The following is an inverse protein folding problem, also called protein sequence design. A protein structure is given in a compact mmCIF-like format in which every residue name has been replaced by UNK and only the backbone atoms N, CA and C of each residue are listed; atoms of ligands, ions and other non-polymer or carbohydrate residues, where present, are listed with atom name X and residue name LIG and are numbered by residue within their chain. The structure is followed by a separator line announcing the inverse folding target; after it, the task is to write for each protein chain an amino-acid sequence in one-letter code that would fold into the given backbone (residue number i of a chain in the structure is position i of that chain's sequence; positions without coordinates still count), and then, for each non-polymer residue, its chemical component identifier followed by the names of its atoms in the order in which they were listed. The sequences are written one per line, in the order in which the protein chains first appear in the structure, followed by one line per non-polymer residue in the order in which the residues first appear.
data_IF_558708791175
#
_entry.id   IF_558708791175
#
_cell.length_a   1.000
_cell.length_b   1.000
_cell.length_c   1.000
_cell.angle_alpha   90.00
_cell.angle_beta   90.00
_cell.angle_gamma   90.00
#
_symmetry.space_group_name_H-M   'P 1'
#
loop_
_entity.id
_entity.type
_entity.pdbx_description
1 polymer ?
2 non-polymer ?
3 non-polymer ?
4 water ?
#
# COMPACT_ATOMS: atom_id res chain seq x y z
N UNK A 1 -7.73 28.67 0.93
CA UNK A 1 -7.93 27.94 2.18
C UNK A 1 -7.61 26.46 1.95
N UNK A 2 -7.00 25.81 2.95
CA UNK A 2 -6.69 24.39 2.79
C UNK A 2 -7.94 23.54 2.78
N UNK A 3 -7.86 22.40 2.09
CA UNK A 3 -8.89 21.38 2.22
C UNK A 3 -8.82 20.80 3.61
N UNK A 4 -9.98 20.43 4.17
CA UNK A 4 -10.07 19.99 5.56
C UNK A 4 -10.51 18.54 5.61
N UNK A 5 -9.81 17.74 6.41
CA UNK A 5 -10.13 16.33 6.57
C UNK A 5 -10.08 16.01 8.05
N UNK A 6 -10.86 15.00 8.45
CA UNK A 6 -10.95 14.57 9.84
C UNK A 6 -10.95 13.05 9.86
N UNK A 7 -10.11 12.45 10.72
CA UNK A 7 -10.03 11.00 10.80
C UNK A 7 -9.76 10.51 12.21
N UNK A 8 -10.39 9.38 12.55
CA UNK A 8 -10.01 8.61 13.73
C UNK A 8 -9.02 7.54 13.30
N UNK A 9 -7.91 7.44 14.03
CA UNK A 9 -6.94 6.38 13.77
C UNK A 9 -6.65 5.64 15.07
N UNK A 10 -6.20 4.39 14.92
CA UNK A 10 -5.90 3.52 16.05
C UNK A 10 -4.41 3.19 16.08
N UNK A 11 -3.85 3.15 17.29
CA UNK A 11 -2.50 2.66 17.54
C UNK A 11 -2.60 1.20 17.96
N UNK A 12 -1.91 0.32 17.23
CA UNK A 12 -1.99 -1.11 17.44
C UNK A 12 -0.62 -1.66 17.77
N UNK A 13 -0.62 -2.75 18.54
CA UNK A 13 0.62 -3.44 18.89
C UNK A 13 0.61 -3.89 20.33
N UNK A 14 1.52 -4.80 20.64
CA UNK A 14 1.61 -5.42 21.96
C UNK A 14 1.94 -4.38 23.03
N UNK A 15 1.76 -4.77 24.29
CA UNK A 15 2.08 -3.86 25.38
C UNK A 15 3.56 -3.51 25.36
N UNK A 16 3.84 -2.26 25.72
CA UNK A 16 5.20 -1.73 25.87
C UNK A 16 5.95 -1.61 24.55
N UNK A 17 5.27 -1.59 23.40
CA UNK A 17 5.98 -1.37 22.14
C UNK A 17 6.22 0.11 21.89
N UNK A 18 5.52 0.98 22.59
CA UNK A 18 5.67 2.42 22.45
C UNK A 18 4.48 3.15 21.85
N UNK A 19 3.27 2.58 21.93
CA UNK A 19 2.10 3.25 21.38
C UNK A 19 1.85 4.58 22.06
N UNK A 20 1.85 4.61 23.39
CA UNK A 20 1.66 5.87 24.11
C UNK A 20 2.82 6.82 23.82
N UNK A 21 4.04 6.32 23.90
CA UNK A 21 5.20 7.20 23.69
C UNK A 21 5.19 7.82 22.30
N UNK A 22 4.83 7.02 21.27
CA UNK A 22 4.76 7.60 19.93
C UNK A 22 3.67 8.66 19.85
N UNK A 23 2.51 8.40 20.48
CA UNK A 23 1.44 9.40 20.44
C UNK A 23 1.85 10.67 21.18
N UNK A 24 2.48 10.55 22.35
CA UNK A 24 2.97 11.72 23.08
C UNK A 24 4.01 12.48 22.26
N UNK A 25 4.94 11.77 21.62
CA UNK A 25 5.93 12.43 20.77
C UNK A 25 5.23 13.21 19.64
N UNK A 26 4.22 12.62 19.02
CA UNK A 26 3.56 13.30 17.91
C UNK A 26 2.73 14.50 18.36
N UNK A 27 2.01 14.37 19.47
CA UNK A 27 1.05 15.40 19.85
C UNK A 27 1.63 16.43 20.81
N UNK A 28 2.55 16.04 21.69
CA UNK A 28 3.16 16.95 22.65
C UNK A 28 4.64 17.20 22.41
N UNK A 29 5.26 16.50 21.45
CA UNK A 29 6.64 16.70 21.05
C UNK A 29 7.61 16.63 22.22
N UNK A 30 7.46 15.59 23.03
CA UNK A 30 8.47 15.26 24.03
C UNK A 30 8.42 13.77 24.32
N UNK A 31 9.38 13.34 25.15
CA UNK A 31 9.48 11.95 25.60
C UNK A 31 9.84 11.98 27.08
N UNK A 32 9.22 11.09 27.86
CA UNK A 32 9.51 10.98 29.29
C UNK A 32 9.34 9.53 29.70
N UNK A 33 10.41 8.90 30.21
CA UNK A 33 10.32 7.52 30.69
C UNK A 33 9.21 7.37 31.72
N UNK A 34 9.02 8.41 32.54
CA UNK A 34 8.05 8.39 33.62
C UNK A 34 6.72 9.02 33.23
N UNK A 35 6.42 9.14 31.94
CA UNK A 35 5.12 9.66 31.52
C UNK A 35 4.02 8.77 32.07
N UNK A 36 3.00 9.39 32.66
CA UNK A 36 1.84 8.69 33.19
C UNK A 36 0.68 8.95 32.24
N UNK A 37 0.23 7.93 31.53
CA UNK A 37 -0.99 8.05 30.74
C UNK A 37 -2.19 7.89 31.66
N UNK A 38 -3.22 8.68 31.44
CA UNK A 38 -4.39 8.63 32.30
C UNK A 38 -5.51 7.82 31.65
N UNK A 39 -6.24 7.10 32.48
CA UNK A 39 -7.37 6.28 32.04
C UNK A 39 -8.52 7.15 31.55
N UNK A 40 -8.53 8.44 31.90
CA UNK A 40 -9.64 9.32 31.58
C UNK A 40 -9.52 10.00 30.24
N UNK A 41 -9.12 9.24 29.22
CA UNK A 41 -8.88 9.80 27.90
C UNK A 41 -8.75 8.70 26.86
N UNK A 42 -9.75 8.56 26.00
CA UNK A 42 -9.67 7.56 24.93
C UNK A 42 -8.65 7.95 23.89
N UNK A 43 -8.51 9.23 23.60
CA UNK A 43 -7.76 9.63 22.42
C UNK A 43 -7.06 10.97 22.62
N UNK A 44 -6.00 11.15 21.85
CA UNK A 44 -5.33 12.44 21.71
C UNK A 44 -5.75 13.08 20.40
N UNK A 45 -5.54 14.37 20.29
CA UNK A 45 -5.90 15.12 19.09
C UNK A 45 -4.66 15.79 18.54
N UNK A 46 -4.50 15.70 17.23
CA UNK A 46 -3.44 16.40 16.52
C UNK A 46 -4.06 17.09 15.32
N UNK A 47 -3.69 18.34 15.09
CA UNK A 47 -4.02 19.04 13.86
C UNK A 47 -2.73 19.17 13.06
N UNK A 48 -2.76 18.73 11.80
CA UNK A 48 -1.57 18.61 10.99
C UNK A 48 -1.81 19.27 9.65
N UNK A 49 -0.87 20.11 9.21
CA UNK A 49 -0.94 20.71 7.88
C UNK A 49 -0.01 19.96 6.94
N UNK A 50 -0.51 19.60 5.76
CA UNK A 50 0.28 18.96 4.70
C UNK A 50 0.46 19.96 3.57
N UNK A 51 1.67 20.53 3.46
CA UNK A 51 1.95 21.56 2.47
C UNK A 51 1.82 21.04 1.04
N UNK A 52 2.32 19.82 0.79
CA UNK A 52 2.39 19.29 -0.57
C UNK A 52 1.04 19.32 -1.27
N UNK A 53 -0.07 19.36 -0.52
CA UNK A 53 -1.39 19.28 -1.13
C UNK A 53 -2.38 20.28 -0.53
N UNK A 54 -1.86 21.24 0.22
CA UNK A 54 -2.65 22.24 0.93
C UNK A 54 -3.88 21.62 1.59
N UNK A 55 -3.61 20.72 2.52
CA UNK A 55 -4.65 19.98 3.23
C UNK A 55 -4.36 20.05 4.71
N UNK A 56 -5.42 20.24 5.50
CA UNK A 56 -5.30 20.26 6.94
C UNK A 56 -6.08 19.06 7.49
N UNK A 57 -5.46 18.31 8.40
CA UNK A 57 -6.05 17.08 8.93
C UNK A 57 -6.18 17.22 10.44
N UNK A 58 -7.36 16.88 10.96
CA UNK A 58 -7.58 16.76 12.39
C UNK A 58 -7.69 15.28 12.70
N UNK A 59 -6.83 14.77 13.58
CA UNK A 59 -6.77 13.35 13.90
C UNK A 59 -7.20 13.14 15.34
N UNK A 60 -8.02 12.11 15.54
CA UNK A 60 -8.24 11.54 16.87
C UNK A 60 -7.42 10.27 16.91
N UNK A 61 -6.49 10.18 17.85
CA UNK A 61 -5.54 9.08 17.90
C UNK A 61 -5.90 8.24 19.12
N UNK A 62 -6.42 7.03 18.88
CA UNK A 62 -6.94 6.17 19.92
C UNK A 62 -5.90 5.12 20.29
N UNK A 63 -5.79 4.84 21.59
CA UNK A 63 -4.73 3.98 22.10
C UNK A 63 -5.28 3.25 23.33
N UNK A 64 -5.23 1.91 23.30
CA UNK A 64 -5.75 1.11 24.41
C UNK A 64 -4.93 1.33 25.68
N UNK A 73 -15.16 -3.72 24.71
CA UNK A 73 -14.09 -2.73 24.67
C UNK A 73 -13.54 -2.60 23.25
N UNK A 74 -13.20 -3.74 22.65
CA UNK A 74 -12.55 -3.73 21.34
C UNK A 74 -13.44 -3.10 20.28
N UNK A 75 -14.73 -3.45 20.26
CA UNK A 75 -15.63 -2.92 19.23
C UNK A 75 -15.62 -1.40 19.24
N UNK A 76 -15.78 -0.78 20.41
CA UNK A 76 -15.75 0.66 20.50
C UNK A 76 -14.40 1.25 20.18
N UNK A 77 -13.32 0.54 20.51
CA UNK A 77 -11.99 1.03 20.17
C UNK A 77 -11.84 1.20 18.67
N UNK A 78 -12.25 0.18 17.90
CA UNK A 78 -12.03 0.21 16.46
C UNK A 78 -13.07 1.03 15.71
N UNK A 79 -14.29 1.13 16.24
CA UNK A 79 -15.41 1.68 15.48
C UNK A 79 -15.07 3.03 14.88
N UNK A 80 -15.29 3.16 13.57
CA UNK A 80 -15.08 4.43 12.91
C UNK A 80 -13.66 4.74 12.48
N UNK A 81 -12.69 3.89 12.79
CA UNK A 81 -11.31 4.15 12.41
C UNK A 81 -11.15 4.07 10.88
N UNK A 82 -10.36 5.01 10.35
CA UNK A 82 -10.04 5.04 8.92
C UNK A 82 -8.57 4.67 8.63
N UNK A 83 -7.80 4.36 9.66
CA UNK A 83 -6.40 4.03 9.45
C UNK A 83 -5.78 3.69 10.80
N UNK A 84 -4.57 3.17 10.73
CA UNK A 84 -3.85 2.87 11.97
C UNK A 84 -2.37 2.73 11.78
N UNK A 85 -1.66 2.81 12.90
CA UNK A 85 -0.23 2.49 12.96
C UNK A 85 -0.07 1.14 13.66
N UNK A 86 0.69 0.25 13.04
CA UNK A 86 0.84 -1.12 13.52
C UNK A 86 2.27 -1.24 14.04
N UNK A 87 2.43 -1.19 15.36
CA UNK A 87 3.75 -1.05 15.97
C UNK A 87 4.28 -2.37 16.49
N UNK A 88 5.61 -2.53 16.38
CA UNK A 88 6.31 -3.51 17.17
C UNK A 88 7.57 -2.90 17.76
N UNK A 89 8.17 -3.61 18.71
CA UNK A 89 9.40 -3.20 19.38
C UNK A 89 10.54 -4.01 18.75
N UNK A 90 11.48 -3.32 18.08
CA UNK A 90 12.53 -4.05 17.37
C UNK A 90 13.42 -4.87 18.29
N UNK A 91 13.35 -4.66 19.60
CA UNK A 91 14.14 -5.42 20.56
C UNK A 91 13.42 -6.66 21.09
N UNK A 92 12.16 -6.90 20.69
CA UNK A 92 11.41 -8.05 21.19
C UNK A 92 10.71 -8.76 20.04
N UNK A 93 11.21 -9.94 19.67
CA UNK A 93 10.69 -10.62 18.47
C UNK A 93 9.23 -11.00 18.62
N UNK A 94 8.78 -11.33 19.83
CA UNK A 94 7.38 -11.72 20.01
C UNK A 94 6.44 -10.58 19.58
N UNK A 95 6.82 -9.32 19.82
CA UNK A 95 5.94 -8.23 19.42
C UNK A 95 5.85 -8.12 17.90
N UNK A 96 6.91 -8.50 17.19
CA UNK A 96 6.85 -8.53 15.73
C UNK A 96 5.98 -9.69 15.25
N UNK A 97 6.12 -10.87 15.85
CA UNK A 97 5.28 -12.00 15.45
C UNK A 97 3.80 -11.63 15.60
N UNK A 98 3.46 -10.83 16.60
CA UNK A 98 2.06 -10.56 16.91
C UNK A 98 1.42 -9.47 16.05
N UNK A 99 2.18 -8.75 15.22
CA UNK A 99 1.55 -7.69 14.45
C UNK A 99 0.47 -8.25 13.52
N UNK A 100 0.65 -9.47 13.02
CA UNK A 100 -0.38 -10.07 12.17
C UNK A 100 -1.67 -10.28 12.96
N UNK A 101 -1.56 -10.64 14.24
CA UNK A 101 -2.76 -10.84 15.03
C UNK A 101 -3.50 -9.52 15.25
N UNK A 102 -2.74 -8.42 15.41
CA UNK A 102 -3.37 -7.11 15.55
C UNK A 102 -4.07 -6.68 14.26
N UNK A 103 -3.42 -6.89 13.12
CA UNK A 103 -4.06 -6.58 11.84
C UNK A 103 -5.36 -7.35 11.69
N UNK A 104 -5.32 -8.66 11.98
CA UNK A 104 -6.55 -9.46 11.85
C UNK A 104 -7.63 -8.99 12.80
N UNK A 105 -7.27 -8.63 14.04
CA UNK A 105 -8.28 -8.18 15.00
C UNK A 105 -8.97 -6.91 14.51
N UNK A 106 -8.18 -5.95 14.02
CA UNK A 106 -8.74 -4.69 13.52
C UNK A 106 -9.67 -4.96 12.34
N UNK A 107 -9.21 -5.75 11.38
CA UNK A 107 -10.02 -5.97 10.19
C UNK A 107 -11.29 -6.75 10.51
N UNK A 108 -11.22 -7.69 11.45
CA UNK A 108 -12.41 -8.43 11.83
C UNK A 108 -13.42 -7.55 12.55
N UNK A 109 -12.93 -6.66 13.41
CA UNK A 109 -13.83 -5.78 14.16
C UNK A 109 -14.53 -4.79 13.24
N UNK A 110 -13.79 -4.26 12.26
CA UNK A 110 -14.35 -3.27 11.34
C UNK A 110 -15.10 -3.89 10.17
N UNK A 111 -14.88 -5.18 9.93
CA UNK A 111 -15.43 -5.90 8.78
C UNK A 111 -14.98 -5.30 7.45
N UNK A 112 -13.81 -4.66 7.46
CA UNK A 112 -13.20 -4.16 6.24
C UNK A 112 -11.72 -3.96 6.52
N UNK A 113 -10.96 -3.83 5.44
CA UNK A 113 -9.57 -3.42 5.56
C UNK A 113 -9.51 -1.90 5.72
N UNK A 114 -8.56 -1.44 6.52
CA UNK A 114 -8.22 -0.02 6.59
C UNK A 114 -6.73 0.09 6.35
N UNK A 115 -6.22 1.22 5.87
CA UNK A 115 -4.78 1.34 5.68
C UNK A 115 -4.04 1.32 7.00
N UNK A 116 -2.91 0.59 7.01
CA UNK A 116 -2.03 0.53 8.16
C UNK A 116 -0.63 0.83 7.69
N UNK A 117 0.12 1.57 8.50
CA UNK A 117 1.55 1.74 8.33
C UNK A 117 2.25 0.89 9.38
N UNK A 118 3.17 0.03 8.94
CA UNK A 118 3.95 -0.80 9.86
C UNK A 118 5.08 0.04 10.44
N UNK A 119 5.18 0.07 11.76
CA UNK A 119 6.13 0.93 12.45
C UNK A 119 7.03 0.07 13.31
N UNK A 120 8.30 0.01 12.96
CA UNK A 120 9.31 -0.67 13.77
C UNK A 120 9.84 0.36 14.74
N UNK A 121 9.42 0.29 16.00
CA UNK A 121 9.74 1.32 16.99
C UNK A 121 10.92 0.91 17.87
N UNK A 122 11.51 1.92 18.51
CA UNK A 122 12.67 1.79 19.40
C UNK A 122 13.97 1.55 18.65
N UNK A 123 14.09 2.07 17.42
CA UNK A 123 15.30 1.82 16.64
C UNK A 123 16.54 2.49 17.23
N UNK A 124 16.36 3.41 18.19
CA UNK A 124 17.50 4.01 18.87
C UNK A 124 18.24 3.00 19.72
N UNK A 125 17.60 1.86 20.04
CA UNK A 125 18.20 0.83 20.88
C UNK A 125 18.99 -0.15 20.00
N UNK A 126 20.08 0.36 19.45
CA UNK A 126 20.81 -0.38 18.41
C UNK A 126 21.41 -1.67 18.95
N UNK A 127 21.98 -1.62 20.16
CA UNK A 127 22.70 -2.78 20.67
C UNK A 127 21.79 -3.93 21.05
N UNK A 128 20.51 -3.69 21.30
CA UNK A 128 19.59 -4.75 21.67
C UNK A 128 18.57 -5.07 20.59
N UNK A 129 18.77 -4.56 19.37
CA UNK A 129 17.83 -4.83 18.30
C UNK A 129 17.93 -6.30 17.87
N UNK A 130 16.78 -6.94 17.69
CA UNK A 130 16.74 -8.32 17.23
C UNK A 130 15.94 -8.52 15.95
N UNK A 131 15.01 -7.64 15.60
CA UNK A 131 14.25 -7.73 14.36
C UNK A 131 14.91 -6.84 13.32
N UNK A 132 15.37 -7.44 12.22
CA UNK A 132 16.10 -6.70 11.21
C UNK A 132 15.14 -5.88 10.35
N UNK A 133 15.68 -4.78 9.80
CA UNK A 133 14.93 -3.91 8.90
C UNK A 133 14.23 -4.71 7.80
N UNK A 134 14.95 -5.65 7.18
CA UNK A 134 14.42 -6.37 6.04
C UNK A 134 13.21 -7.23 6.41
N UNK A 135 13.17 -7.74 7.64
CA UNK A 135 12.02 -8.54 8.07
C UNK A 135 10.75 -7.70 8.09
N UNK A 136 10.84 -6.48 8.64
CA UNK A 136 9.69 -5.60 8.67
C UNK A 136 9.30 -5.11 7.28
N UNK A 137 10.29 -4.78 6.45
CA UNK A 137 10.00 -4.38 5.08
C UNK A 137 9.27 -5.47 4.33
N UNK A 138 9.67 -6.73 4.52
CA UNK A 138 9.03 -7.83 3.81
C UNK A 138 7.59 -8.02 4.27
N UNK A 139 7.33 -7.98 5.58
CA UNK A 139 5.96 -8.10 6.06
C UNK A 139 5.08 -6.99 5.47
N UNK A 140 5.58 -5.76 5.49
CA UNK A 140 4.80 -4.64 4.97
C UNK A 140 4.53 -4.81 3.48
N UNK A 141 5.56 -5.16 2.72
CA UNK A 141 5.41 -5.33 1.27
C UNK A 141 4.38 -6.41 0.94
N UNK A 142 4.36 -7.52 1.71
CA UNK A 142 3.41 -8.59 1.45
C UNK A 142 1.96 -8.14 1.62
N UNK A 143 1.71 -7.09 2.41
CA UNK A 143 0.39 -6.56 2.69
C UNK A 143 0.12 -5.22 2.01
N UNK A 144 1.04 -4.75 1.17
CA UNK A 144 0.94 -3.41 0.56
C UNK A 144 0.81 -2.32 1.62
N UNK A 145 1.51 -2.50 2.75
CA UNK A 145 1.61 -1.46 3.77
C UNK A 145 2.93 -0.74 3.63
N UNK A 146 2.92 0.55 4.00
CA UNK A 146 4.19 1.24 4.12
C UNK A 146 4.90 0.82 5.41
N UNK A 147 6.22 1.06 5.44
CA UNK A 147 7.07 0.64 6.55
C UNK A 147 7.93 1.81 6.99
N UNK A 148 7.95 2.06 8.30
CA UNK A 148 8.71 3.18 8.88
C UNK A 148 9.48 2.67 10.08
N UNK A 149 10.77 3.04 10.18
CA UNK A 149 11.56 2.81 11.39
C UNK A 149 11.55 4.07 12.23
N UNK A 150 11.07 3.97 13.47
CA UNK A 150 10.83 5.15 14.29
C UNK A 150 11.47 5.01 15.67
N UNK A 151 11.64 6.17 16.33
CA UNK A 151 11.97 6.21 17.74
C UNK A 151 11.16 7.31 18.39
N UNK A 152 10.30 6.95 19.33
CA UNK A 152 9.63 7.98 20.11
C UNK A 152 10.61 8.77 20.95
N UNK A 153 11.72 8.13 21.36
CA UNK A 153 12.69 8.81 22.19
C UNK A 153 13.38 9.92 21.42
N UNK A 154 13.93 9.62 20.25
CA UNK A 154 14.64 10.67 19.51
C UNK A 154 13.73 11.47 18.61
N UNK A 155 12.51 11.00 18.37
CA UNK A 155 11.61 11.61 17.42
C UNK A 155 11.77 11.12 15.99
N UNK A 156 12.76 10.28 15.73
CA UNK A 156 13.09 9.88 14.36
C UNK A 156 11.87 9.29 13.67
N UNK A 157 11.45 9.92 12.56
CA UNK A 157 10.40 9.45 11.67
C UNK A 157 9.01 9.36 12.30
N UNK A 158 8.80 9.91 13.49
CA UNK A 158 7.48 9.77 14.11
C UNK A 158 6.45 10.58 13.34
N UNK A 159 6.70 11.87 13.11
CA UNK A 159 5.77 12.66 12.31
C UNK A 159 5.59 12.05 10.93
N UNK A 160 6.68 11.54 10.35
CA UNK A 160 6.63 10.93 9.02
C UNK A 160 5.63 9.79 8.98
N UNK A 161 5.63 8.93 10.01
CA UNK A 161 4.70 7.80 10.00
C UNK A 161 3.24 8.28 10.00
N UNK A 162 2.92 9.24 10.87
CA UNK A 162 1.55 9.73 10.90
C UNK A 162 1.21 10.49 9.62
N UNK A 163 2.15 11.28 9.09
CA UNK A 163 1.88 12.03 7.87
C UNK A 163 1.63 11.10 6.70
N UNK A 164 2.41 10.01 6.60
CA UNK A 164 2.19 9.02 5.55
C UNK A 164 0.78 8.46 5.64
N UNK A 165 0.37 8.09 6.85
CA UNK A 165 -0.98 7.54 7.00
C UNK A 165 -2.03 8.58 6.60
N UNK A 166 -1.85 9.83 7.02
CA UNK A 166 -2.78 10.89 6.67
C UNK A 166 -2.92 11.00 5.15
N UNK A 167 -1.80 10.99 4.43
CA UNK A 167 -1.89 11.13 2.97
C UNK A 167 -2.65 9.96 2.36
N UNK A 168 -2.41 8.75 2.87
CA UNK A 168 -3.13 7.59 2.36
C UNK A 168 -4.63 7.73 2.59
N UNK A 169 -5.00 8.18 3.80
CA UNK A 169 -6.43 8.31 4.11
C UNK A 169 -7.08 9.39 3.25
N UNK A 170 -6.37 10.48 2.98
CA UNK A 170 -6.88 11.52 2.08
C UNK A 170 -7.06 10.97 0.67
N UNK A 171 -6.07 10.24 0.17
CA UNK A 171 -6.25 9.67 -1.17
C UNK A 171 -7.43 8.70 -1.22
N UNK A 172 -7.69 7.96 -0.13
CA UNK A 172 -8.85 7.09 -0.10
C UNK A 172 -10.15 7.90 -0.06
N UNK A 173 -10.19 8.99 0.72
CA UNK A 173 -11.34 9.89 0.71
C UNK A 173 -11.61 10.41 -0.70
N UNK A 174 -10.56 10.82 -1.40
CA UNK A 174 -10.73 11.27 -2.79
C UNK A 174 -11.26 10.14 -3.68
N UNK A 175 -10.71 8.92 -3.52
CA UNK A 175 -11.21 7.78 -4.29
C UNK A 175 -12.71 7.61 -4.07
N UNK A 176 -13.14 7.69 -2.81
CA UNK A 176 -14.55 7.51 -2.51
C UNK A 176 -15.40 8.62 -3.13
N UNK A 177 -14.89 9.85 -3.09
CA UNK A 177 -15.61 10.95 -3.74
C UNK A 177 -15.85 10.65 -5.21
N UNK A 178 -14.84 10.10 -5.89
CA UNK A 178 -15.00 9.78 -7.30
C UNK A 178 -15.99 8.64 -7.50
N UNK A 179 -16.01 7.66 -6.61
CA UNK A 179 -16.92 6.54 -6.77
C UNK A 179 -18.37 6.97 -6.59
N UNK A 180 -18.61 7.94 -5.71
CA UNK A 180 -19.96 8.41 -5.48
C UNK A 180 -20.41 9.42 -6.51
N UNK A 181 -19.53 9.79 -7.46
CA UNK A 181 -19.76 10.87 -8.40
C UNK A 181 -19.75 10.38 -9.85
N UNK A 182 -20.09 9.12 -10.08
CA UNK A 182 -19.93 8.57 -11.43
C UNK A 182 -20.98 9.06 -12.41
N UNK B 1 -4.95 -29.18 2.67
CA UNK B 1 -4.88 -29.12 1.21
C UNK B 1 -4.02 -27.94 0.74
N UNK B 2 -3.22 -28.17 -0.30
CA UNK B 2 -2.38 -27.10 -0.82
C UNK B 2 -3.23 -25.92 -1.29
N UNK B 3 -2.73 -24.72 -1.04
CA UNK B 3 -3.50 -23.50 -1.29
C UNK B 3 -3.40 -23.11 -2.75
N UNK B 4 -4.54 -23.06 -3.42
CA UNK B 4 -4.63 -22.63 -4.81
C UNK B 4 -5.50 -21.38 -4.89
N UNK B 5 -5.05 -20.41 -5.68
CA UNK B 5 -5.75 -19.15 -5.84
C UNK B 5 -5.87 -18.84 -7.32
N UNK B 6 -6.94 -18.13 -7.66
CA UNK B 6 -7.19 -17.70 -9.03
C UNK B 6 -7.60 -16.24 -9.01
N UNK B 7 -6.90 -15.40 -9.78
CA UNK B 7 -7.22 -13.99 -9.78
C UNK B 7 -7.25 -13.44 -11.20
N UNK B 8 -8.21 -12.56 -11.46
CA UNK B 8 -8.17 -11.71 -12.63
C UNK B 8 -7.46 -10.41 -12.24
N UNK B 9 -6.47 -10.02 -13.06
CA UNK B 9 -5.77 -8.76 -12.85
C UNK B 9 -5.82 -7.94 -14.13
N UNK B 10 -5.68 -6.63 -13.96
CA UNK B 10 -5.72 -5.70 -15.10
C UNK B 10 -4.35 -5.04 -15.24
N UNK B 11 -3.90 -4.91 -16.48
CA UNK B 11 -2.74 -4.08 -16.80
C UNK B 11 -3.28 -2.71 -17.21
N UNK B 12 -2.81 -1.65 -16.56
CA UNK B 12 -3.33 -0.31 -16.79
C UNK B 12 -2.19 0.62 -17.20
N UNK B 13 -2.51 1.61 -18.00
CA UNK B 13 -1.56 2.63 -18.39
C UNK B 13 -1.79 3.06 -19.81
N UNK B 14 -1.20 4.20 -20.17
CA UNK B 14 -1.42 4.77 -21.50
C UNK B 14 -0.90 3.85 -22.60
N UNK B 15 -1.29 4.17 -23.84
CA UNK B 15 -0.78 3.40 -24.96
C UNK B 15 0.74 3.46 -25.01
N UNK B 16 1.34 2.34 -25.40
CA UNK B 16 2.77 2.23 -25.67
C UNK B 16 3.65 2.33 -24.41
N UNK B 17 3.07 2.14 -23.22
CA UNK B 17 3.92 2.12 -22.02
C UNK B 17 4.56 0.77 -21.80
N UNK B 18 4.10 -0.27 -22.47
CA UNK B 18 4.67 -1.59 -22.33
C UNK B 18 3.77 -2.65 -21.68
N UNK B 19 2.45 -2.46 -21.67
CA UNK B 19 1.57 -3.44 -21.03
C UNK B 19 1.68 -4.80 -21.72
N UNK B 20 1.61 -4.82 -23.05
CA UNK B 20 1.73 -6.09 -23.77
C UNK B 20 3.12 -6.68 -23.60
N UNK B 21 4.16 -5.85 -23.73
CA UNK B 21 5.52 -6.36 -23.62
C UNK B 21 5.78 -6.95 -22.24
N UNK B 22 5.26 -6.30 -21.19
CA UNK B 22 5.46 -6.84 -19.84
C UNK B 22 4.76 -8.18 -19.68
N UNK B 23 3.53 -8.29 -20.19
CA UNK B 23 2.79 -9.54 -20.10
C UNK B 23 3.49 -10.64 -20.92
N UNK B 24 4.01 -10.30 -22.10
CA UNK B 24 4.68 -11.30 -22.92
C UNK B 24 5.99 -11.76 -22.27
N UNK B 25 6.74 -10.82 -21.68
CA UNK B 25 7.94 -11.23 -20.96
C UNK B 25 7.60 -12.16 -19.80
N UNK B 26 6.55 -11.83 -19.06
CA UNK B 26 6.14 -12.64 -17.90
C UNK B 26 5.67 -14.03 -18.32
N UNK B 27 4.77 -14.11 -19.30
CA UNK B 27 4.10 -15.38 -19.60
C UNK B 27 4.89 -16.25 -20.58
N UNK B 28 5.72 -15.65 -21.43
CA UNK B 28 6.40 -16.38 -22.50
C UNK B 28 7.91 -16.23 -22.50
N UNK B 29 8.46 -15.42 -21.60
CA UNK B 29 9.90 -15.33 -21.37
C UNK B 29 10.65 -14.74 -22.56
N UNK B 30 10.03 -13.83 -23.30
CA UNK B 30 10.75 -13.21 -24.41
C UNK B 30 10.29 -11.78 -24.62
N UNK B 31 11.09 -11.04 -25.39
CA UNK B 31 10.80 -9.68 -25.80
C UNK B 31 11.06 -9.59 -27.29
N UNK B 32 10.11 -9.03 -28.03
CA UNK B 32 10.28 -8.81 -29.46
C UNK B 32 9.55 -7.53 -29.81
N UNK B 33 10.26 -6.55 -30.39
CA UNK B 33 9.67 -5.26 -30.70
C UNK B 33 8.49 -5.37 -31.65
N UNK B 34 8.41 -6.43 -32.45
CA UNK B 34 7.29 -6.62 -33.36
C UNK B 34 6.20 -7.47 -32.72
N UNK B 43 -7.67 -12.15 -22.61
CA UNK B 43 -6.68 -12.16 -21.56
C UNK B 43 -5.57 -13.18 -21.82
N UNK B 44 -4.43 -12.99 -21.17
CA UNK B 44 -3.34 -13.95 -21.15
C UNK B 44 -3.34 -14.67 -19.81
N UNK B 45 -2.90 -15.94 -19.81
CA UNK B 45 -2.91 -16.77 -18.61
C UNK B 45 -1.49 -17.00 -18.13
N UNK B 46 -1.33 -17.09 -16.81
CA UNK B 46 -0.06 -17.49 -16.20
C UNK B 46 -0.33 -18.36 -14.98
N UNK B 47 0.44 -19.43 -14.85
CA UNK B 47 0.51 -20.20 -13.62
C UNK B 47 1.81 -19.84 -12.93
N UNK B 48 1.75 -19.57 -11.63
CA UNK B 48 2.99 -19.34 -10.90
C UNK B 48 2.91 -19.96 -9.52
N UNK B 49 4.07 -20.16 -8.91
CA UNK B 49 4.15 -20.68 -7.56
C UNK B 49 4.90 -19.66 -6.71
N UNK B 50 4.33 -19.32 -5.55
CA UNK B 50 5.04 -18.55 -4.55
C UNK B 50 5.56 -19.56 -3.55
N UNK B 51 6.81 -19.97 -3.73
CA UNK B 51 7.32 -21.11 -2.98
C UNK B 51 7.56 -20.79 -1.51
N UNK B 52 7.75 -19.50 -1.18
CA UNK B 52 7.93 -19.07 0.19
C UNK B 52 6.73 -19.43 1.07
N UNK B 53 5.53 -19.37 0.50
CA UNK B 53 4.30 -19.76 1.20
C UNK B 53 3.65 -20.99 0.57
N UNK B 54 4.34 -21.64 -0.37
CA UNK B 54 3.82 -22.82 -1.06
C UNK B 54 2.41 -22.59 -1.59
N UNK B 55 2.25 -21.49 -2.33
CA UNK B 55 0.97 -21.09 -2.88
C UNK B 55 1.04 -21.22 -4.40
N UNK B 56 0.01 -21.81 -4.99
CA UNK B 56 -0.12 -21.88 -6.45
C UNK B 56 -1.16 -20.89 -6.91
N UNK B 57 -0.82 -20.08 -7.90
CA UNK B 57 -1.69 -19.01 -8.39
C UNK B 57 -1.93 -19.20 -9.89
N UNK B 58 -3.17 -18.96 -10.32
CA UNK B 58 -3.49 -18.85 -11.73
C UNK B 58 -3.97 -17.42 -11.97
N UNK B 59 -3.34 -16.73 -12.92
CA UNK B 59 -3.69 -15.35 -13.25
C UNK B 59 -4.34 -15.29 -14.62
N UNK B 60 -5.38 -14.47 -14.73
CA UNK B 60 -5.93 -14.04 -16.01
C UNK B 60 -5.59 -12.57 -16.13
N UNK B 61 -4.79 -12.24 -17.14
CA UNK B 61 -4.18 -10.92 -17.24
C UNK B 61 -4.86 -10.17 -18.38
N UNK B 62 -5.62 -9.14 -18.03
CA UNK B 62 -6.44 -8.40 -18.98
C UNK B 62 -5.77 -7.07 -19.32
N UNK B 63 -5.86 -6.68 -20.59
CA UNK B 63 -5.42 -5.35 -20.95
C UNK B 63 -6.25 -4.84 -22.11
N UNK B 64 -6.30 -3.50 -22.19
CA UNK B 64 -7.13 -2.83 -23.20
C UNK B 64 -6.40 -2.78 -24.54
N UNK B 65 -7.11 -3.17 -25.60
CA UNK B 65 -6.58 -3.02 -26.95
C UNK B 65 -6.67 -1.56 -27.38
N UNK B 66 -5.69 -1.15 -28.19
CA UNK B 66 -5.68 0.21 -28.72
C UNK B 66 -5.26 1.24 -27.67
N UNK B 67 -5.80 2.45 -27.83
CA UNK B 67 -5.57 3.55 -26.89
C UNK B 67 -6.92 4.17 -26.56
N UNK B 68 -7.74 3.51 -25.75
CA UNK B 68 -9.07 4.06 -25.46
C UNK B 68 -8.99 5.30 -24.56
N UNK B 69 -9.97 6.17 -24.75
CA UNK B 69 -10.13 7.33 -23.89
C UNK B 69 -10.69 6.91 -22.53
N UNK B 70 -10.46 7.75 -21.53
CA UNK B 70 -10.97 7.48 -20.19
C UNK B 70 -12.49 7.56 -20.16
N UNK B 71 -13.09 6.70 -19.34
CA UNK B 71 -14.53 6.66 -19.17
C UNK B 71 -14.86 6.80 -17.70
N UNK B 72 -16.03 7.38 -17.41
CA UNK B 72 -16.49 7.43 -16.02
C UNK B 72 -16.59 6.02 -15.44
N UNK B 73 -17.25 5.12 -16.16
CA UNK B 73 -17.31 3.70 -15.80
C UNK B 73 -17.06 2.91 -17.08
N UNK B 74 -16.12 1.97 -17.06
CA UNK B 74 -15.84 1.16 -18.23
C UNK B 74 -16.51 -0.19 -18.06
N UNK B 75 -17.44 -0.51 -18.95
CA UNK B 75 -18.19 -1.75 -18.85
C UNK B 75 -17.31 -2.94 -19.16
N UNK B 76 -17.51 -4.02 -18.41
CA UNK B 76 -16.88 -5.33 -18.66
C UNK B 76 -15.44 -5.53 -18.27
N UNK B 77 -14.56 -4.60 -18.66
CA UNK B 77 -13.13 -4.81 -18.53
C UNK B 77 -12.71 -5.09 -17.09
N UNK B 78 -13.18 -4.30 -16.14
CA UNK B 78 -12.71 -4.43 -14.77
C UNK B 78 -13.41 -5.53 -14.00
N UNK B 79 -14.60 -5.96 -14.43
CA UNK B 79 -15.46 -6.81 -13.62
C UNK B 79 -14.70 -8.04 -13.15
N UNK B 80 -14.71 -8.28 -11.84
CA UNK B 80 -14.07 -9.42 -11.25
C UNK B 80 -12.60 -9.24 -10.94
N UNK B 81 -12.00 -8.12 -11.29
CA UNK B 81 -10.57 -7.93 -11.04
C UNK B 81 -10.29 -7.78 -9.55
N UNK B 82 -9.19 -8.36 -9.11
CA UNK B 82 -8.77 -8.28 -7.72
C UNK B 82 -7.42 -7.60 -7.54
N UNK B 83 -6.81 -7.12 -8.62
CA UNK B 83 -5.52 -6.44 -8.53
C UNK B 83 -5.14 -5.93 -9.89
N UNK B 84 -4.06 -5.17 -9.92
CA UNK B 84 -3.59 -4.71 -11.22
C UNK B 84 -2.20 -4.15 -11.13
N UNK B 85 -1.59 -3.99 -12.31
CA UNK B 85 -0.32 -3.29 -12.45
C UNK B 85 -0.59 -1.96 -13.14
N UNK B 86 -0.05 -0.88 -12.58
CA UNK B 86 -0.30 0.47 -13.07
C UNK B 86 1.00 0.98 -13.68
N UNK B 87 1.10 0.95 -15.00
CA UNK B 87 2.35 1.18 -15.71
C UNK B 87 2.44 2.59 -16.26
N UNK B 88 3.66 3.12 -16.26
CA UNK B 88 3.98 4.28 -17.06
C UNK B 88 5.33 4.06 -17.72
N UNK B 89 5.61 4.90 -18.70
CA UNK B 89 6.86 4.88 -19.46
C UNK B 89 7.71 5.99 -18.86
N UNK B 90 8.83 5.63 -18.24
CA UNK B 90 9.68 6.63 -17.58
C UNK B 90 10.25 7.66 -18.55
N UNK B 91 10.15 7.43 -19.85
CA UNK B 91 10.64 8.41 -20.82
C UNK B 91 9.56 9.40 -21.28
N UNK B 92 8.30 9.24 -20.84
CA UNK B 92 7.19 10.10 -21.29
C UNK B 92 6.39 10.58 -20.09
N UNK B 93 6.59 11.85 -19.73
CA UNK B 93 5.94 12.41 -18.53
C UNK B 93 4.41 12.31 -18.59
N UNK B 94 3.81 12.49 -19.77
CA UNK B 94 2.35 12.43 -19.85
C UNK B 94 1.81 11.09 -19.37
N UNK B 95 2.55 10.00 -19.61
CA UNK B 95 2.07 8.70 -19.17
C UNK B 95 2.08 8.56 -17.65
N UNK B 96 3.03 9.26 -16.99
CA UNK B 96 3.05 9.26 -15.52
C UNK B 96 1.91 10.12 -14.97
N UNK B 97 1.68 11.30 -15.55
CA UNK B 97 0.56 12.12 -15.13
C UNK B 97 -0.75 11.33 -15.22
N UNK B 98 -0.88 10.49 -16.23
CA UNK B 98 -2.14 9.78 -16.44
C UNK B 98 -2.35 8.56 -15.55
N UNK B 99 -1.35 8.09 -14.79
CA UNK B 99 -1.62 6.89 -13.99
C UNK B 99 -2.71 7.12 -12.97
N UNK B 100 -2.80 8.34 -12.41
CA UNK B 100 -3.90 8.62 -11.49
C UNK B 100 -5.25 8.45 -12.18
N UNK B 101 -5.34 8.84 -13.46
CA UNK B 101 -6.61 8.72 -14.16
C UNK B 101 -6.99 7.26 -14.40
N UNK B 102 -6.00 6.40 -14.67
CA UNK B 102 -6.29 4.98 -14.81
C UNK B 102 -6.71 4.36 -13.48
N UNK B 103 -6.02 4.73 -12.40
CA UNK B 103 -6.39 4.22 -11.08
C UNK B 103 -7.84 4.57 -10.78
N UNK B 104 -8.23 5.83 -11.02
CA UNK B 104 -9.60 6.24 -10.74
C UNK B 104 -10.61 5.54 -11.64
N UNK B 105 -10.27 5.31 -12.91
CA UNK B 105 -11.23 4.59 -13.76
C UNK B 105 -11.50 3.20 -13.22
N UNK B 106 -10.46 2.49 -12.79
CA UNK B 106 -10.63 1.17 -12.19
C UNK B 106 -11.50 1.26 -10.95
N UNK B 107 -11.19 2.18 -10.04
CA UNK B 107 -11.92 2.25 -8.78
C UNK B 107 -13.38 2.68 -8.99
N UNK B 108 -13.61 3.66 -9.89
CA UNK B 108 -15.00 4.01 -10.19
C UNK B 108 -15.76 2.82 -10.79
N UNK B 109 -15.10 2.08 -11.68
CA UNK B 109 -15.78 0.98 -12.37
C UNK B 109 -16.09 -0.18 -11.44
N UNK B 110 -15.25 -0.40 -10.44
CA UNK B 110 -15.45 -1.49 -9.50
C UNK B 110 -16.20 -1.07 -8.25
N UNK B 111 -16.31 0.23 -7.99
CA UNK B 111 -16.88 0.77 -6.76
C UNK B 111 -16.13 0.30 -5.52
N UNK B 112 -14.85 0.01 -5.68
CA UNK B 112 -14.00 -0.32 -4.56
C UNK B 112 -12.56 -0.12 -4.99
N UNK B 113 -11.68 -0.02 -4.01
CA UNK B 113 -10.24 -0.04 -4.26
C UNK B 113 -9.80 -1.48 -4.41
N UNK B 114 -8.88 -1.72 -5.34
CA UNK B 114 -8.16 -2.98 -5.45
C UNK B 114 -6.68 -2.67 -5.34
N UNK B 115 -5.85 -3.62 -4.90
CA UNK B 115 -4.41 -3.33 -4.82
C UNK B 115 -3.83 -3.15 -6.21
N UNK B 116 -3.01 -2.11 -6.35
CA UNK B 116 -2.27 -1.86 -7.58
C UNK B 116 -0.80 -1.77 -7.22
N UNK B 117 0.06 -2.27 -8.09
CA UNK B 117 1.50 -2.07 -7.98
C UNK B 117 1.87 -1.07 -9.05
N UNK B 118 2.55 0.01 -8.66
CA UNK B 118 2.99 1.03 -9.62
C UNK B 118 4.27 0.54 -10.27
N UNK B 119 4.26 0.50 -11.60
CA UNK B 119 5.38 -0.06 -12.39
C UNK B 119 5.94 1.04 -13.28
N UNK B 120 7.16 1.48 -12.98
CA UNK B 120 7.90 2.41 -13.83
C UNK B 120 8.62 1.56 -14.87
N UNK B 121 8.09 1.55 -16.10
CA UNK B 121 8.62 0.66 -17.14
C UNK B 121 9.58 1.42 -18.05
N UNK B 122 10.40 0.63 -18.76
CA UNK B 122 11.40 1.12 -19.72
C UNK B 122 12.60 1.75 -19.04
N UNK B 123 12.91 1.32 -17.82
CA UNK B 123 14.06 1.88 -17.10
C UNK B 123 15.39 1.57 -17.79
N UNK B 124 15.40 0.69 -18.79
CA UNK B 124 16.60 0.48 -19.59
C UNK B 124 16.97 1.69 -20.44
N UNK B 125 16.02 2.60 -20.68
CA UNK B 125 16.26 3.79 -21.50
C UNK B 125 16.77 4.92 -20.61
N UNK B 126 18.01 4.75 -20.16
CA UNK B 126 18.54 5.63 -19.12
C UNK B 126 18.76 7.06 -19.63
N UNK B 127 19.19 7.21 -20.88
CA UNK B 127 19.49 8.56 -21.38
C UNK B 127 18.24 9.37 -21.67
N UNK B 128 17.12 8.70 -21.96
CA UNK B 128 15.86 9.35 -22.31
C UNK B 128 14.89 9.44 -21.14
N UNK B 129 15.28 8.93 -19.97
CA UNK B 129 14.40 8.92 -18.82
C UNK B 129 14.12 10.35 -18.32
N UNK B 130 12.85 10.63 -18.05
CA UNK B 130 12.46 11.95 -17.55
C UNK B 130 11.71 11.90 -16.22
N UNK B 131 11.11 10.78 -15.83
CA UNK B 131 10.41 10.69 -14.56
C UNK B 131 11.37 10.03 -13.58
N UNK B 132 11.75 10.76 -12.53
CA UNK B 132 12.75 10.25 -11.62
C UNK B 132 12.16 9.18 -10.69
N UNK B 133 13.04 8.30 -10.20
CA UNK B 133 12.65 7.27 -9.25
C UNK B 133 11.82 7.85 -8.10
N UNK B 134 12.30 8.94 -7.49
CA UNK B 134 11.63 9.51 -6.33
C UNK B 134 10.20 9.92 -6.64
N UNK B 135 9.94 10.38 -7.87
CA UNK B 135 8.58 10.81 -8.22
C UNK B 135 7.62 9.63 -8.18
N UNK B 136 8.01 8.50 -8.76
CA UNK B 136 7.17 7.32 -8.73
C UNK B 136 7.01 6.77 -7.32
N UNK B 137 8.10 6.72 -6.55
CA UNK B 137 8.01 6.25 -5.18
C UNK B 137 7.03 7.08 -4.38
N UNK B 138 7.04 8.40 -4.60
CA UNK B 138 6.15 9.29 -3.86
C UNK B 138 4.69 9.04 -4.21
N UNK B 139 4.39 8.94 -5.51
CA UNK B 139 3.02 8.64 -5.92
C UNK B 139 2.54 7.34 -5.29
N UNK B 140 3.36 6.30 -5.35
CA UNK B 140 2.97 5.01 -4.81
C UNK B 140 2.74 5.11 -3.29
N UNK B 141 3.65 5.75 -2.58
CA UNK B 141 3.54 5.87 -1.13
C UNK B 141 2.27 6.59 -0.72
N UNK B 142 1.87 7.62 -1.47
CA UNK B 142 0.68 8.40 -1.15
C UNK B 142 -0.59 7.56 -1.25
N UNK B 143 -0.56 6.45 -1.99
CA UNK B 143 -1.73 5.58 -2.17
C UNK B 143 -1.54 4.24 -1.46
N UNK B 144 -0.46 4.06 -0.71
CA UNK B 144 -0.09 2.78 -0.12
C UNK B 144 0.04 1.67 -1.17
N UNK B 145 0.59 2.03 -2.35
CA UNK B 145 0.92 1.08 -3.40
C UNK B 145 2.40 0.74 -3.32
N UNK B 146 2.73 -0.49 -3.70
CA UNK B 146 4.14 -0.81 -3.91
C UNK B 146 4.62 -0.22 -5.24
N UNK B 147 5.94 -0.07 -5.35
CA UNK B 147 6.56 0.57 -6.51
C UNK B 147 7.72 -0.29 -7.00
N UNK B 148 7.75 -0.55 -8.30
CA UNK B 148 8.77 -1.38 -8.94
C UNK B 148 9.28 -0.67 -10.19
N UNK B 149 10.60 -0.68 -10.40
CA UNK B 149 11.21 -0.22 -11.65
C UNK B 149 11.49 -1.45 -12.50
N UNK B 150 10.96 -1.46 -13.72
CA UNK B 150 11.01 -2.66 -14.54
C UNK B 150 11.43 -2.33 -15.96
N UNK B 151 11.81 -3.38 -16.68
CA UNK B 151 12.07 -3.32 -18.12
C UNK B 151 11.58 -4.62 -18.72
N UNK B 152 10.58 -4.56 -19.59
CA UNK B 152 10.22 -5.75 -20.35
C UNK B 152 11.36 -6.18 -21.25
N UNK B 153 12.16 -5.23 -21.71
CA UNK B 153 13.24 -5.53 -22.64
C UNK B 153 14.31 -6.39 -21.99
N UNK B 154 14.80 -5.99 -20.81
CA UNK B 154 15.80 -6.79 -20.11
C UNK B 154 15.19 -7.89 -19.26
N UNK B 155 13.91 -7.75 -18.91
CA UNK B 155 13.29 -8.63 -17.96
C UNK B 155 13.41 -8.18 -16.52
N UNK B 156 14.20 -7.14 -16.23
CA UNK B 156 14.43 -6.74 -14.85
C UNK B 156 13.13 -6.45 -14.09
N UNK B 157 12.94 -7.17 -12.99
CA UNK B 157 11.85 -6.97 -12.04
C UNK B 157 10.46 -7.26 -12.60
N UNK B 158 10.35 -7.89 -13.77
CA UNK B 158 9.02 -8.18 -14.31
C UNK B 158 8.34 -9.24 -13.47
N UNK B 159 9.00 -10.38 -13.29
CA UNK B 159 8.45 -11.42 -12.42
C UNK B 159 8.13 -10.87 -11.04
N UNK B 160 9.02 -10.02 -10.52
CA UNK B 160 8.83 -9.52 -9.16
C UNK B 160 7.58 -8.66 -9.04
N UNK B 161 7.29 -7.85 -10.05
CA UNK B 161 6.09 -7.03 -9.98
C UNK B 161 4.84 -7.89 -9.86
N UNK B 162 4.70 -8.89 -10.74
CA UNK B 162 3.54 -9.76 -10.67
C UNK B 162 3.52 -10.58 -9.38
N UNK B 163 4.68 -11.09 -8.96
CA UNK B 163 4.74 -11.90 -7.75
C UNK B 163 4.34 -11.08 -6.53
N UNK B 164 4.78 -9.82 -6.45
CA UNK B 164 4.37 -9.00 -5.32
C UNK B 164 2.87 -8.76 -5.34
N UNK B 165 2.30 -8.48 -6.51
CA UNK B 165 0.86 -8.30 -6.59
C UNK B 165 0.12 -9.55 -6.15
N UNK B 166 0.58 -10.73 -6.59
CA UNK B 166 -0.03 -11.98 -6.17
C UNK B 166 -0.01 -12.15 -4.66
N UNK B 167 1.13 -11.85 -4.01
CA UNK B 167 1.18 -12.01 -2.56
C UNK B 167 0.21 -11.05 -1.87
N UNK B 168 0.11 -9.81 -2.36
CA UNK B 168 -0.86 -8.86 -1.80
C UNK B 168 -2.28 -9.38 -1.94
N UNK B 169 -2.62 -9.90 -3.12
CA UNK B 169 -3.98 -10.42 -3.32
C UNK B 169 -4.26 -11.60 -2.41
N UNK B 170 -3.26 -12.47 -2.20
CA UNK B 170 -3.43 -13.60 -1.29
C UNK B 170 -3.67 -13.13 0.13
N UNK B 171 -2.87 -12.16 0.59
CA UNK B 171 -3.08 -11.63 1.94
C UNK B 171 -4.47 -11.02 2.08
N UNK B 172 -4.96 -10.35 1.02
CA UNK B 172 -6.32 -9.81 1.07
C UNK B 172 -7.36 -10.92 1.09
N UNK B 173 -7.14 -11.99 0.30
CA UNK B 173 -8.05 -13.13 0.36
C UNK B 173 -8.12 -13.68 1.77
N UNK B 174 -6.97 -13.80 2.44
CA UNK B 174 -6.95 -14.28 3.82
C UNK B 174 -7.63 -13.30 4.77
N UNK B 175 -7.42 -11.99 4.56
CA UNK B 175 -8.14 -10.99 5.34
C UNK B 175 -9.64 -11.21 5.21
N UNK B 176 -10.11 -11.43 3.98
CA UNK B 176 -11.55 -11.62 3.77
C UNK B 176 -12.03 -12.87 4.48
N UNK B 177 -11.24 -13.95 4.43
CA UNK B 177 -11.65 -15.18 5.10
C UNK B 177 -11.69 -14.99 6.62
N UNK B 178 -10.77 -14.19 7.17
CA UNK B 178 -10.80 -13.90 8.60
C UNK B 178 -11.98 -13.02 8.97
N UNK B 179 -12.26 -12.00 8.16
CA UNK B 179 -13.39 -11.11 8.38
C UNK B 179 -14.72 -11.86 8.24
#
# INVERSE_FOLDING_TARGET
MPAEYRYKIVMLGDGAVGKTAMTTRFTQNFFDTDYKRTIGSDFAVKRLQLDDINAHVTLQIWDLAGQPRFESVRQGFYRGARGGLLLYDVTRRRTFINIENWKEEAFRSLQKEIPLVVVANKVDLKDSRVVATEEGEEYAKNNSFMYVESSALTGENVEEAYANLCRIMIEESKDISEMTST
MPAEYRYKIVMLGDGAVGKTAMTTRFTQNFFDTDYKRTIGSDFAVKRLQLDDINAHVTLQIWDLAGQPRFESVRQGFYRGARGGLLLYDVTRRRTFINIENWKEEAFRSLQKEIPLVVVANKVDLKDSRVVATEEGEEYAKNNSFMYVESSALTGENVEEAYANLCRIMIEESKDISEMTST
#
